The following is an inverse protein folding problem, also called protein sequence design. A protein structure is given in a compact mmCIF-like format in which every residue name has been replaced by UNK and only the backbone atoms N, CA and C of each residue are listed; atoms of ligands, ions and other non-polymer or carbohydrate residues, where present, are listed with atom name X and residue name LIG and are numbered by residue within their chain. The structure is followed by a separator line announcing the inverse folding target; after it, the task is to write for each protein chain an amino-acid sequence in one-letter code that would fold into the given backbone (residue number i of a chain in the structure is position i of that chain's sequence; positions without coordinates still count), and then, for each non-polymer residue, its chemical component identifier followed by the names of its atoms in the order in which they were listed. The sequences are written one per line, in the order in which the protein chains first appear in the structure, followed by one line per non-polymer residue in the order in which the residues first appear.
data_IF_045528468293
#
_entry.id   IF_045528468293
#
_cell.length_a   1.000
_cell.length_b   1.000
_cell.length_c   1.000
_cell.angle_alpha   90.00
_cell.angle_beta   90.00
_cell.angle_gamma   90.00
#
_symmetry.space_group_name_H-M   'P 1'
#
loop_
_entity.id
_entity.type
_entity.pdbx_description
1 polymer ?
#
# COMPACT_ATOMS: atom_id res chain seq x y z
N UNK A 1 24.12 -19.17 16.79
CA UNK A 1 23.65 -17.81 17.36
C UNK A 1 22.29 -17.55 16.63
N UNK A 2 20.92 -17.85 17.22
CA UNK A 2 20.22 -17.52 16.45
C UNK A 2 19.79 -15.60 16.47
N UNK A 3 19.50 -15.03 15.41
CA UNK A 3 18.83 -13.76 15.43
C UNK A 3 17.79 -13.40 16.05
N UNK A 4 17.81 -12.91 17.09
CA UNK A 4 16.98 -12.22 18.32
C UNK A 4 16.03 -11.80 17.34
N UNK A 5 14.86 -12.07 16.78
CA UNK A 5 14.01 -11.06 16.33
C UNK A 5 13.88 -10.30 16.73
N UNK A 6 14.11 -9.07 16.88
CA UNK A 6 13.88 -7.52 17.25
C UNK A 6 12.20 -7.66 17.38
N UNK A 7 11.62 -7.61 18.04
CA UNK A 7 9.84 -7.17 18.74
C UNK A 7 9.74 -5.84 17.41
N UNK A 8 9.24 -6.16 16.07
CA UNK A 8 9.07 -4.90 15.02
C UNK A 8 7.81 -3.99 15.85
N UNK A 9 8.11 -3.12 16.55
CA UNK A 9 7.04 -2.34 16.91
C UNK A 9 6.03 -1.36 16.10
N UNK A 10 4.67 -1.43 15.86
CA UNK A 10 3.32 -1.06 15.18
C UNK A 10 4.78 0.43 14.87
N UNK A 11 3.95 1.11 12.93
CA UNK A 11 3.90 2.58 13.16
C UNK A 11 2.98 2.63 12.79
N UNK A 12 2.50 4.37 12.43
CA UNK A 12 1.77 4.93 11.54
C UNK A 12 2.16 5.18 10.48
N UNK A 13 1.08 4.28 9.13
CA UNK A 13 1.36 5.24 8.04
C UNK A 13 0.05 5.92 7.79
N UNK A 14 0.76 6.59 6.65
CA UNK A 14 -0.90 7.28 5.84
C UNK A 14 -0.78 6.26 4.36
N UNK A 15 -2.24 5.49 4.68
CA UNK A 15 -2.71 4.75 3.43
C UNK A 15 -3.46 5.64 2.25
N UNK A 16 -2.85 5.75 1.10
CA UNK A 16 -2.83 6.92 0.56
C UNK A 16 -2.93 6.11 -1.29
N UNK A 17 -4.37 6.38 -1.71
CA UNK A 17 -4.69 5.74 -3.19
C UNK A 17 -3.88 6.87 -4.34
N UNK A 18 -2.81 5.95 -5.07
CA UNK A 18 -1.71 6.53 -5.72
C UNK A 18 -2.57 5.69 -7.34
N UNK A 19 -2.64 6.87 -8.26
CA UNK A 19 -3.32 6.82 -9.29
C UNK A 19 -2.44 7.21 -10.39
N UNK A 20 -1.95 6.61 -11.41
CA UNK A 20 -0.94 7.17 -12.44
C UNK A 20 -1.11 6.42 -13.75
N UNK A 21 -0.65 7.13 -15.09
CA UNK A 21 -0.95 6.92 -16.46
C UNK A 21 0.49 5.67 -16.44
N UNK A 22 -0.43 4.36 -17.51
CA UNK A 22 0.76 3.62 -17.75
C UNK A 22 0.64 3.51 -19.71
N UNK A 23 1.50 2.55 -20.18
CA UNK A 23 1.48 2.29 -21.47
C UNK A 23 -0.14 2.27 -21.95
N UNK A 24 -0.83 1.37 -21.09
CA UNK A 24 -2.00 0.62 -21.20
C UNK A 24 -3.14 1.06 -20.80
N UNK A 25 -2.86 1.90 -20.17
CA UNK A 25 -4.63 2.92 -19.42
C UNK A 25 -3.60 3.25 -18.16
N UNK A 26 -4.49 3.88 -17.44
CA UNK A 26 -4.50 3.90 -15.67
C UNK A 26 -4.76 3.28 -15.23
N UNK A 27 -3.72 3.15 -13.94
CA UNK A 27 -3.55 1.96 -12.92
C UNK A 27 -3.80 3.09 -11.67
N UNK A 28 -4.41 1.65 -10.62
CA UNK A 28 -4.50 2.76 -9.25
C UNK A 28 -3.91 1.31 -8.47
N UNK A 29 -3.27 2.20 -7.41
CA UNK A 29 -2.22 1.18 -6.05
C UNK A 29 -2.40 2.35 -4.77
N UNK A 30 -2.98 0.99 -3.90
CA UNK A 30 -3.23 1.50 -2.54
C UNK A 30 -1.82 1.69 -1.60
N UNK A 31 -0.82 2.46 -1.47
CA UNK A 31 -0.02 2.70 -0.99
C UNK A 31 0.51 2.98 0.68
N UNK A 32 1.24 2.62 1.36
CA UNK A 32 1.60 3.27 2.55
C UNK A 32 2.91 3.80 2.63
N UNK A 33 2.43 5.02 3.14
CA UNK A 33 3.55 6.28 3.95
C UNK A 33 3.57 6.47 4.91
N UNK A 34 5.20 6.36 5.88
CA UNK A 34 5.14 6.36 7.22
C UNK A 34 5.16 7.65 7.78
N UNK A 35 3.95 7.90 8.53
CA UNK A 35 3.30 9.50 8.98
C UNK A 35 4.57 10.37 9.40
N UNK A 36 5.90 9.92 10.01
CA UNK A 36 7.39 10.57 10.19
C UNK A 36 7.89 11.58 8.49
N UNK A 37 7.54 9.93 7.70
CA UNK A 37 8.28 10.76 5.97
C UNK A 37 7.49 11.82 5.44
N UNK A 38 5.83 11.33 5.53
CA UNK A 38 4.78 12.18 5.29
C UNK A 38 4.99 13.52 5.84
N UNK A 39 4.87 13.80 6.90
CA UNK A 39 5.36 15.22 7.85
C UNK A 39 6.23 15.96 7.58
N UNK A 40 7.40 14.83 7.21
CA UNK A 40 8.25 16.25 6.45
C UNK A 40 8.57 16.24 5.14
N UNK A 41 7.64 16.25 4.65
CA UNK A 41 7.34 15.87 3.04
C UNK A 41 6.59 17.32 2.29
N UNK A 42 7.25 17.76 1.48
CA UNK A 42 6.48 18.91 0.85
C UNK A 42 5.22 18.74 -0.24
N UNK A 43 5.32 17.31 -0.22
CA UNK A 43 4.15 16.85 -0.78
C UNK A 43 3.06 16.05 0.09
N UNK A 44 1.61 16.84 -0.08
CA UNK A 44 0.67 16.05 0.51
C UNK A 44 0.16 14.92 0.26
N UNK A 45 -0.08 13.97 1.12
CA UNK A 45 -0.29 12.68 1.32
C UNK A 45 -2.02 12.63 1.66
N UNK A 46 -2.84 12.54 0.50
CA UNK A 46 -4.36 12.49 1.17
C UNK A 46 -4.28 11.55 1.64
N UNK A 47 -4.95 10.97 2.64
CA UNK A 47 -5.67 9.08 2.72
C UNK A 47 -5.99 9.22 4.22
N UNK A 48 -5.97 7.61 4.57
CA UNK A 48 -6.43 7.41 6.18
C UNK A 48 -5.03 6.81 7.15
N UNK A 49 -4.55 7.55 7.96
CA UNK A 49 -3.96 6.65 9.20
C UNK A 49 -4.68 5.38 9.17
N UNK A 50 -3.37 3.93 9.38
CA UNK A 50 -2.86 3.01 9.90
C UNK A 50 -2.20 2.80 10.72
N UNK A 51 -1.80 1.81 11.52
CA UNK A 51 -1.20 1.48 12.54
C UNK A 51 -0.87 0.20 12.65
N UNK A 52 0.48 -0.16 11.84
CA UNK A 52 0.69 -1.91 11.09
C UNK A 52 1.87 -2.00 11.59
N UNK A 53 2.09 -3.28 11.69
CA UNK A 53 3.91 -3.78 11.77
C UNK A 53 4.19 -4.48 10.88
N UNK A 54 5.27 -3.19 10.09
CA UNK A 54 5.52 -3.85 8.77
C UNK A 54 6.92 -4.00 8.74
N UNK A 55 7.22 -4.93 7.78
CA UNK A 55 8.78 -5.36 8.20
C UNK A 55 9.29 -3.99 7.43
N UNK A 56 10.77 -3.79 7.15
CA UNK A 56 11.35 -2.94 6.72
C UNK A 56 11.67 -2.11 5.28
N UNK A 57 11.84 -4.15 5.07
CA UNK A 57 11.62 -4.28 3.85
C UNK A 57 11.22 -4.30 2.66
N UNK A 58 9.30 -3.91 3.19
CA UNK A 58 8.89 -3.55 2.38
C UNK A 58 8.52 -2.46 1.73
N UNK A 59 9.15 -1.37 2.19
CA UNK A 59 9.60 -0.12 1.31
C UNK A 59 10.30 -0.44 0.36
N UNK A 60 9.46 -0.66 -0.79
CA UNK A 60 10.74 -0.89 -1.81
C UNK A 60 10.56 -0.10 -2.89
N UNK A 61 9.25 0.86 -3.18
CA UNK A 61 8.57 1.72 -4.08
C UNK A 61 9.02 3.08 -3.39
N UNK A 62 8.64 3.99 -4.70
CA UNK A 62 8.73 5.56 -4.74
C UNK A 62 7.95 6.09 -5.06
N UNK A 63 7.26 7.25 -4.78
CA UNK A 63 6.25 8.18 -5.30
C UNK A 63 6.35 9.61 -4.61
N UNK A 64 6.65 10.36 -5.39
CA UNK A 64 7.06 11.77 -5.32
C UNK A 64 8.46 12.24 -4.22
N UNK A 65 9.33 10.31 -5.25
CA UNK A 65 10.93 10.47 -4.41
C UNK A 65 10.78 9.89 -2.89
N UNK A 66 9.47 9.96 -2.19
CA UNK A 66 9.62 9.40 -0.80
C UNK A 66 9.58 7.44 -1.05
N UNK A 67 9.75 7.31 -0.08
CA UNK A 67 9.78 5.14 0.22
C UNK A 67 8.01 5.19 0.30
N UNK A 68 7.83 4.62 -0.20
CA UNK A 68 6.24 3.94 0.12
C UNK A 68 6.45 2.24 0.11
N UNK A 69 5.25 1.81 0.28
CA UNK A 69 4.76 0.13 -0.06
C UNK A 69 3.22 0.00 -0.68
N UNK A 70 3.52 -0.44 -1.89
CA UNK A 70 2.26 -1.02 -2.53
C UNK A 70 1.99 -1.92 -2.19
N UNK A 71 0.57 -2.02 -1.54
CA UNK A 71 0.21 -3.02 -0.80
C UNK A 71 -0.95 -3.63 -1.70
N UNK A 72 -1.54 -3.34 -2.59
CA UNK A 72 -2.47 -3.48 -3.21
C UNK A 72 -2.48 -2.81 -4.50
N UNK A 73 -2.90 -3.64 -5.97
CA UNK A 73 -3.21 -2.86 -7.14
C UNK A 73 -4.72 -3.10 -7.39
N UNK A 74 -5.27 -2.07 -8.39
CA UNK A 74 -6.71 -2.37 -8.62
C UNK A 74 -6.72 -3.57 -9.55
N UNK A 75 -7.92 -4.54 -9.45
CA UNK A 75 -7.89 -5.41 -10.52
C UNK A 75 -7.93 -5.08 -12.15
N UNK A 76 -7.12 -5.95 -12.58
CA UNK A 76 -7.43 -5.80 -14.48
C UNK A 76 -6.23 -5.30 -14.86
N UNK A 77 -5.99 -5.39 -16.18
CA UNK A 77 -5.04 -4.74 -16.87
C UNK A 77 -5.61 -2.83 -17.27
N UNK A 78 -6.98 -2.94 -16.57
CA UNK A 78 -7.41 -1.39 -16.92
C UNK A 78 -7.95 -0.67 -15.31
N UNK A 79 -8.57 0.78 -15.68
CA UNK A 79 -8.85 1.37 -15.16
C UNK A 79 -9.66 0.98 -13.41
N UNK A 80 -9.54 2.14 -12.42
CA UNK A 80 -10.52 1.96 -11.24
C UNK A 80 -12.00 2.03 -11.46
N UNK A 81 -12.50 2.04 -12.65
CA UNK A 81 -13.21 2.04 -13.12
C UNK A 81 -14.48 1.12 -13.96
N UNK A 82 -13.53 0.08 -13.97
CA UNK A 82 -13.95 -1.45 -14.18
C UNK A 82 -14.11 -2.08 -12.99
N UNK A 83 -12.97 -2.37 -12.22
CA UNK A 83 -13.14 -3.13 -10.87
C UNK A 83 -13.28 -1.86 -9.98
N UNK A 84 -13.85 -0.85 -9.49
CA UNK A 84 -14.13 0.23 -8.69
C UNK A 84 -14.05 -0.41 -7.07
N UNK A 85 -13.85 -1.72 -6.38
CA UNK A 85 -13.75 -2.13 -5.01
C UNK A 85 -12.73 -2.95 -4.99
N UNK A 86 -12.65 -4.05 -6.22
CA UNK A 86 -11.90 -4.87 -6.15
C UNK A 86 -10.06 -5.25 -6.21
N UNK A 87 -9.32 -5.71 -5.47
CA UNK A 87 -7.70 -5.30 -5.37
C UNK A 87 -7.46 -6.05 -5.43
N UNK A 88 -6.08 -6.59 -5.71
CA UNK A 88 -4.73 -7.84 -5.76
C UNK A 88 -3.43 -7.23 -4.71
N UNK A 89 -3.21 -8.04 -3.96
CA UNK A 89 -2.39 -8.32 -3.17
C UNK A 89 -0.89 -8.10 -3.52
N UNK A 90 -0.51 -7.15 -3.82
CA UNK A 90 0.96 -6.98 -4.18
C UNK A 90 1.99 -8.65 -3.23
N UNK A 91 2.89 -9.06 -4.49
CA UNK A 91 3.48 -10.63 -4.02
C UNK A 91 4.71 -9.81 -2.72
N UNK A 92 4.53 -10.89 -1.89
CA UNK A 92 5.66 -10.41 -0.41
C UNK A 92 4.81 -9.16 0.26
N UNK A 93 3.78 -9.44 -0.06
CA UNK A 93 2.81 -8.41 1.04
C UNK A 93 1.88 -9.39 1.76
N UNK A 94 1.90 -9.20 2.97
CA UNK A 94 1.14 -10.12 3.86
C UNK A 94 -0.38 -9.51 3.58
N UNK A 95 -1.06 -10.41 3.33
CA UNK A 95 -2.52 -10.04 3.19
C UNK A 95 -3.45 -9.42 4.56
N UNK A 96 -2.68 -9.20 5.51
CA UNK A 96 -3.66 -8.90 6.59
C UNK A 96 -2.91 -7.31 7.19
N UNK A 97 -1.62 -7.19 5.89
CA UNK A 97 -1.22 -5.58 5.53
C UNK A 97 -2.75 -5.27 4.49
N UNK A 98 -2.20 -6.19 3.89
CA UNK A 98 -3.19 -5.32 2.59
C UNK A 98 -4.77 -4.92 3.21
N UNK A 99 -5.51 -6.12 3.51
CA UNK A 99 -6.74 -5.84 4.35
C UNK A 99 -6.67 -4.35 5.53
N UNK A 100 -6.06 -4.18 6.25
CA UNK A 100 -5.46 -3.18 6.88
C UNK A 100 -5.53 -2.03 6.04
N UNK A 101 -4.85 -2.03 5.33
CA UNK A 101 -4.36 -0.68 4.40
C UNK A 101 -5.85 -0.62 3.36
N UNK A 102 -6.81 -1.21 3.08
CA UNK A 102 -7.76 -1.16 2.08
C UNK A 102 -9.08 -0.70 2.75
N UNK A 103 -9.13 -1.73 3.99
CA UNK A 103 -10.14 -1.25 4.77
C UNK A 103 -10.60 0.27 5.05
N UNK A 104 -10.07 1.37 5.53
CA UNK A 104 -10.12 2.33 5.66
C UNK A 104 -11.14 3.21 4.39
N UNK A 105 -10.60 2.43 3.03
CA UNK A 105 -11.28 2.81 1.63
C UNK A 105 -12.55 2.36 1.48
N UNK A 106 -13.32 1.18 1.91
CA UNK A 106 -14.28 0.37 1.89
C UNK A 106 -14.11 -0.82 0.31
N UNK A 107 -12.53 -0.84 0.24
CA UNK A 107 -12.13 -1.48 -1.23
C UNK A 107 -11.89 -3.38 -0.48
N UNK A 108 -12.10 -3.79 -0.99
CA UNK A 108 -12.28 -5.53 -1.12
C UNK A 108 -11.20 -6.34 -1.79
N UNK A 109 -10.34 -6.96 -0.49
CA UNK A 109 -9.27 -7.25 -1.42
C UNK A 109 -9.62 -8.72 -1.94
N UNK A 110 -9.55 -9.35 -3.62
CA UNK A 110 -9.86 -10.26 -3.86
C UNK A 110 -8.88 -10.95 -3.76
N UNK A 111 -8.51 -12.47 -3.65
CA UNK A 111 -7.72 -13.85 -3.60
C UNK A 111 -7.79 -14.64 -4.95
N UNK A 112 -6.14 -14.25 -5.24
CA UNK A 112 -5.92 -14.74 -6.77
C UNK A 112 -6.28 -16.61 -6.85
N UNK A 113 -6.66 -16.87 -7.13
CA UNK A 113 -7.30 -18.30 -7.36
C UNK A 113 -5.68 -19.29 -7.49
N UNK A 114 -5.48 -20.24 -6.91
CA UNK A 114 -4.46 -20.51 -6.48
C UNK A 114 -3.91 -21.71 -7.81
#
# INVERSE_FOLDING_TARGET
MRPIKRPIKPATYISFLYIYQTTWGTAGDVCLIRESVANESTTKFIGHKVRLVVPKWLERDRVAHFPVIKVAGNVGEGHPKEHPYEWEVYEGVDREIAIAALKPWGFKLIDQPE
#
